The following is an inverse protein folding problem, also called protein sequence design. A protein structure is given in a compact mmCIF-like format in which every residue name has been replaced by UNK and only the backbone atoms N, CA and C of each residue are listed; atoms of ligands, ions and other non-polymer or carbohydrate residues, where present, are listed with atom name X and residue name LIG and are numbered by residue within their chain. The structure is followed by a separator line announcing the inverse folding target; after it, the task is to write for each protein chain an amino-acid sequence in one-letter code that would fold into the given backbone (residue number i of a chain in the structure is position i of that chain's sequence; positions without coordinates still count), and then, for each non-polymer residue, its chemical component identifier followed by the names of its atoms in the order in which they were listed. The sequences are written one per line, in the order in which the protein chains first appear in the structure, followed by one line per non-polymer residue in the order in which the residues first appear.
data_IF_237014752618
#
_entry.id   IF_237014752618
#
_cell.length_a   1.000
_cell.length_b   1.000
_cell.length_c   1.000
_cell.angle_alpha   90.00
_cell.angle_beta   90.00
_cell.angle_gamma   90.00
#
_symmetry.space_group_name_H-M   'P 1'
#
loop_
_entity.id
_entity.type
_entity.pdbx_description
1 polymer ?
#
# COMPACT_ATOMS: atom_id res chain seq x y z
N UNK A 1 -2.68 -1.86 25.04
CA UNK A 1 -2.62 -2.52 23.43
C UNK A 1 -1.09 -3.01 23.36
N UNK A 2 -0.91 -3.90 22.46
CA UNK A 2 0.43 -4.77 22.00
C UNK A 2 0.97 -3.62 21.26
N UNK A 3 2.18 -2.77 21.28
CA UNK A 3 2.75 -2.45 20.19
C UNK A 3 3.05 -2.63 19.03
N UNK A 4 2.55 -2.19 17.73
CA UNK A 4 2.60 -3.42 16.52
C UNK A 4 3.30 -2.63 15.43
N UNK A 5 3.87 -3.18 14.73
CA UNK A 5 4.21 -2.22 13.49
C UNK A 5 3.14 -3.25 12.68
N UNK A 6 2.58 -2.39 11.16
CA UNK A 6 1.99 -2.85 10.15
C UNK A 6 3.09 -2.88 9.11
N UNK A 7 3.21 -3.67 8.73
CA UNK A 7 3.98 -4.08 7.12
C UNK A 7 3.00 -3.34 6.22
N UNK A 8 3.43 -2.41 5.79
CA UNK A 8 2.83 -1.34 4.66
C UNK A 8 3.00 -1.14 3.20
N UNK A 9 2.37 -1.84 2.67
CA UNK A 9 2.53 -1.78 1.24
C UNK A 9 2.10 -1.03 -0.01
N UNK A 10 1.84 0.00 0.86
CA UNK A 10 0.59 0.95 0.41
C UNK A 10 -0.69 0.88 -0.26
N UNK A 11 -0.97 -0.64 -0.50
CA UNK A 11 -2.39 -1.36 -1.20
C UNK A 11 -3.60 -1.20 -0.24
N UNK A 12 -4.34 -1.82 -0.60
CA UNK A 12 -5.46 -1.83 -0.13
C UNK A 12 -6.07 -2.64 0.95
N UNK A 13 -5.12 -3.81 1.02
CA UNK A 13 -5.42 -4.84 1.76
C UNK A 13 -4.45 -4.62 3.49
N UNK A 14 -3.19 -4.12 3.16
CA UNK A 14 -2.71 -3.41 4.41
C UNK A 14 -3.21 -2.09 4.66
N UNK A 15 -4.05 -1.52 3.90
CA UNK A 15 -4.55 0.05 4.49
C UNK A 15 -5.92 -0.60 5.12
N UNK A 16 -6.78 -1.83 4.53
CA UNK A 16 -7.78 -1.84 5.40
C UNK A 16 -7.67 -3.46 6.83
N UNK A 17 -6.18 -3.49 6.78
CA UNK A 17 -5.67 -4.19 8.06
C UNK A 17 -5.33 -3.22 9.17
N UNK A 18 -4.89 -2.09 8.82
CA UNK A 18 -4.93 -0.78 9.67
C UNK A 18 -6.63 -0.74 10.25
N UNK A 19 -7.63 -0.23 8.97
CA UNK A 19 -8.97 -0.07 9.70
C UNK A 19 -9.38 -1.22 10.45
N UNK A 20 -9.11 -2.10 10.57
CA UNK A 20 -9.22 -3.58 11.52
C UNK A 20 -9.07 -3.67 12.63
N UNK A 21 -7.36 -3.22 12.76
CA UNK A 21 -6.94 -3.14 14.21
C UNK A 21 -7.18 -2.03 14.65
N UNK A 22 -7.41 -0.79 14.45
CA UNK A 22 -7.93 0.51 15.09
C UNK A 22 -9.04 -0.25 15.63
N UNK A 23 -10.23 -0.82 15.04
CA UNK A 23 -11.07 -0.90 15.84
C UNK A 23 -11.29 -2.09 17.03
N UNK A 24 -9.90 -3.22 16.80
CA UNK A 24 -9.95 -4.27 17.28
C UNK A 24 -9.73 -3.93 18.83
N UNK A 25 -8.95 -2.67 19.04
CA UNK A 25 -8.43 -2.26 20.81
C UNK A 25 -6.95 -2.67 21.74
N UNK A 26 -7.08 -3.98 20.90
CA UNK A 26 -6.11 -4.53 21.52
C UNK A 26 -4.90 -4.52 21.00
N UNK A 27 -4.45 -4.08 19.58
CA UNK A 27 -3.11 -3.22 19.24
C UNK A 27 -3.05 -1.79 19.02
N UNK A 28 -1.95 -1.62 19.05
CA UNK A 28 -1.62 -0.06 19.29
C UNK A 28 -0.47 -0.26 17.86
N UNK A 29 -0.98 0.38 16.50
CA UNK A 29 -0.06 0.57 15.39
C UNK A 29 0.67 1.90 15.91
N UNK A 30 2.01 1.32 16.03
CA UNK A 30 2.71 2.89 16.41
C UNK A 30 3.71 2.66 14.81
N UNK A 31 3.69 2.11 13.81
CA UNK A 31 4.58 2.27 12.99
C UNK A 31 3.94 1.91 11.60
N UNK A 32 4.83 2.10 10.59
CA UNK A 32 4.21 1.49 8.91
C UNK A 32 5.68 1.06 8.37
N UNK A 33 5.75 -0.26 8.57
CA UNK A 33 7.04 -0.64 7.90
C UNK A 33 6.47 -1.06 6.20
N UNK A 34 7.43 -0.38 5.71
CA UNK A 34 7.45 -0.47 4.21
C UNK A 34 9.03 -0.84 3.95
N UNK A 35 9.32 -1.61 3.10
CA UNK A 35 10.75 -1.79 2.15
C UNK A 35 10.76 -0.78 0.58
N UNK A 36 11.84 -0.45 0.47
CA UNK A 36 11.85 0.32 -0.72
C UNK A 36 12.92 -0.06 -1.51
N UNK A 37 13.00 -0.17 -2.61
CA UNK A 37 14.34 -0.39 -3.69
C UNK A 37 15.09 0.84 -3.87
N UNK A 38 15.90 1.11 -2.73
CA UNK A 38 16.87 2.00 -2.70
C UNK A 38 17.20 2.96 -4.32
N UNK A 39 17.94 1.92 -5.27
CA UNK A 39 18.08 2.45 -6.44
C UNK A 39 16.80 3.33 -7.19
N UNK A 40 15.38 2.19 -7.42
CA UNK A 40 14.42 3.09 -7.88
C UNK A 40 13.75 4.32 -6.96
N UNK A 41 13.96 4.21 -5.78
CA UNK A 41 13.46 5.00 -4.85
C UNK A 41 11.85 4.92 -4.33
N UNK A 42 11.07 3.54 -4.95
CA UNK A 42 10.14 2.88 -5.10
C UNK A 42 9.49 1.61 -4.08
N UNK A 43 8.58 1.51 -3.67
CA UNK A 43 7.98 0.23 -2.84
C UNK A 43 8.50 -0.80 -3.56
N UNK A 44 9.34 -1.99 -3.06
CA UNK A 44 9.33 -3.37 -3.80
C UNK A 44 8.12 -3.77 -4.25
N UNK A 45 8.36 -4.31 -5.19
CA UNK A 45 6.82 -5.14 -5.82
C UNK A 45 5.84 -4.10 -6.54
N UNK A 46 5.38 -3.31 -6.08
CA UNK A 46 4.01 -2.20 -5.84
C UNK A 46 4.49 -1.14 -6.95
N UNK A 47 6.10 -0.86 -6.77
CA UNK A 47 6.43 0.13 -7.61
C UNK A 47 6.04 1.76 -7.11
N UNK A 48 5.28 2.22 -6.28
CA UNK A 48 4.55 3.09 -5.69
C UNK A 48 5.50 4.43 -5.18
N UNK A 49 5.60 5.93 -5.77
CA UNK A 49 6.94 6.10 -5.51
C UNK A 49 6.89 6.46 -3.96
N UNK A 50 8.20 6.55 -3.28
CA UNK A 50 8.80 6.83 -1.87
C UNK A 50 7.41 7.98 -1.16
N UNK A 51 7.63 9.33 -1.85
CA UNK A 51 6.65 10.16 -1.59
C UNK A 51 5.44 9.91 -1.45
N UNK A 52 4.90 9.29 -2.54
CA UNK A 52 3.34 9.08 -1.92
C UNK A 52 3.14 7.78 -0.73
N UNK A 53 4.02 7.16 -0.68
CA UNK A 53 3.67 6.03 0.68
C UNK A 53 4.24 7.20 2.09
N UNK A 54 4.99 8.61 2.10
CA UNK A 54 5.25 9.22 2.95
C UNK A 54 4.23 10.08 3.14
N UNK A 55 3.37 10.66 2.07
CA UNK A 55 2.17 11.59 1.82
C UNK A 55 0.67 10.33 2.96
N UNK A 56 0.74 9.01 2.43
CA UNK A 56 -0.18 8.49 3.32
C UNK A 56 0.64 7.98 4.68
N UNK A 57 1.78 8.03 4.82
CA UNK A 57 1.96 7.32 6.50
C UNK A 57 1.59 9.20 7.06
N UNK A 58 1.79 10.15 6.66
CA UNK A 58 1.39 11.46 7.48
C UNK A 58 -0.19 11.86 6.94
N UNK A 59 -0.99 10.75 6.47
CA UNK A 59 -2.15 10.99 6.08
C UNK A 59 -2.94 10.09 7.30
N UNK A 60 -3.04 9.08 7.64
CA UNK A 60 -2.86 8.45 8.74
C UNK A 60 -2.27 8.50 9.87
N UNK A 61 -1.55 9.44 9.83
CA UNK A 61 -0.73 9.70 11.60
C UNK A 61 -0.03 8.97 11.76
N UNK A 62 0.55 8.33 11.15
CA UNK A 62 1.76 6.90 11.86
C UNK A 62 3.35 7.52 11.42
N UNK A 63 3.96 7.07 11.96
CA UNK A 63 5.25 7.40 11.33
C UNK A 63 5.59 6.09 10.38
N UNK A 64 6.26 6.43 9.32
CA UNK A 64 6.88 5.20 8.16
C UNK A 64 8.14 4.91 9.09
N UNK A 65 8.24 3.33 8.77
CA UNK A 65 9.53 2.55 9.19
C UNK A 65 10.09 1.82 8.26
N UNK A 66 11.05 3.08 7.60
CA UNK A 66 11.28 2.47 5.72
C UNK A 66 12.37 1.26 5.82
N UNK A 67 12.43 0.72 5.60
CA UNK A 67 13.27 -0.27 5.04
C UNK A 67 14.35 -0.08 3.37
N UNK A 68 15.21 0.34 3.21
CA UNK A 68 15.81 0.31 2.26
C UNK A 68 16.95 -1.04 1.38
N UNK A 69 16.20 -1.44 0.52
CA UNK A 69 16.96 -2.35 0.25
C UNK A 69 17.70 -2.40 -1.25
N UNK A 70 19.06 -2.84 -1.05
CA UNK A 70 20.13 -3.12 -1.93
C UNK A 70 19.17 -3.31 -3.25
N UNK A 71 20.07 -2.83 -4.62
CA UNK A 71 19.35 -3.42 -6.03
C UNK A 71 20.57 -3.74 -6.90
N UNK A 72 20.57 -4.89 -7.16
CA UNK A 72 19.66 -6.54 -6.78
C UNK A 72 19.71 -6.67 -5.55
N UNK A 73 18.57 -7.03 -4.73
CA UNK A 73 18.27 -7.38 -3.42
C UNK A 73 18.55 -9.04 -3.64
N UNK A 74 19.50 -9.82 -3.00
CA UNK A 74 19.32 -11.45 -2.99
C UNK A 74 18.34 -12.07 -1.92
N UNK A 75 17.71 -13.05 -1.79
CA UNK A 75 17.14 -13.63 -0.51
C UNK A 75 18.09 -13.92 0.69
N UNK A 76 19.09 -13.39 0.67
CA UNK A 76 20.14 -13.68 1.78
C UNK A 76 20.17 -12.02 2.52
N UNK A 77 20.79 -11.06 1.38
CA UNK A 77 20.35 -9.92 2.00
C UNK A 77 19.25 -8.91 2.27
N UNK A 78 18.13 -9.67 1.83
CA UNK A 78 16.61 -9.22 2.16
C UNK A 78 16.12 -9.85 3.45
N UNK A 79 16.87 -11.04 3.75
CA UNK A 79 16.52 -11.66 5.11
C UNK A 79 17.73 -10.92 6.21
N UNK A 80 18.73 -10.89 5.62
CA UNK A 80 20.02 -10.36 7.05
C UNK A 80 19.02 -9.10 7.43
N UNK A 81 18.78 -7.65 6.31
CA UNK A 81 18.24 -6.36 6.66
C UNK A 81 17.00 -6.31 7.45
N UNK A 82 15.91 -7.67 7.47
CA UNK A 82 14.79 -7.94 7.93
C UNK A 82 15.26 -8.19 9.31
N UNK A 83 15.89 -9.08 9.58
CA UNK A 83 16.21 -9.39 10.64
C UNK A 83 17.18 -8.62 11.42
N UNK A 84 17.90 -7.37 11.23
CA UNK A 84 18.33 -6.42 11.99
C UNK A 84 17.47 -5.28 12.10
N UNK A 85 16.31 -4.78 11.10
CA UNK A 85 14.72 -4.62 11.30
C UNK A 85 13.76 -5.37 12.88
N UNK A 86 14.02 -6.41 12.68
CA UNK A 86 13.19 -7.29 13.44
C UNK A 86 14.04 -6.64 14.77
N UNK A 87 15.27 -6.93 15.27
CA UNK A 87 16.01 -6.31 16.51
C UNK A 87 15.54 -5.33 16.97
N UNK A 88 15.50 -3.96 16.03
CA UNK A 88 15.89 -2.74 16.19
C UNK A 88 13.95 -2.20 16.46
N UNK A 89 13.52 -3.09 15.96
CA UNK A 89 11.92 -3.52 16.58
C UNK A 89 11.65 -3.45 17.92
N UNK A 90 12.00 -4.77 18.28
CA UNK A 90 12.10 -5.58 19.64
C UNK A 90 13.04 -4.33 20.65
N UNK A 91 13.65 -3.75 20.38
CA UNK A 91 14.33 -2.55 21.50
C UNK A 91 13.44 -1.89 21.33
N UNK A 92 12.46 -1.06 20.47
CA UNK A 92 11.97 0.02 20.76
C UNK A 92 10.58 -0.86 21.34
N UNK A 93 10.68 -1.55 21.82
CA UNK A 93 9.36 -2.02 22.78
C UNK A 93 8.57 -2.37 21.81
N UNK A 94 8.38 -2.96 20.55
CA UNK A 94 7.75 -3.45 19.46
C UNK A 94 6.99 -4.97 20.02
N UNK A 95 6.30 -5.66 20.07
CA UNK A 95 5.77 -6.79 20.36
C UNK A 95 4.98 -7.25 19.15
N UNK A 96 4.34 -7.06 17.82
CA UNK A 96 3.77 -7.56 17.41
C UNK A 96 3.73 -6.97 15.77
N UNK A 97 4.18 -7.38 14.56
CA UNK A 97 4.27 -7.46 13.08
C UNK A 97 2.92 -7.90 12.72
N UNK A 98 2.08 -6.79 12.09
CA UNK A 98 0.83 -6.97 11.13
C UNK A 98 1.02 -7.24 9.62
N UNK A 99 0.09 -8.05 9.08
CA UNK A 99 0.55 -8.37 7.65
C UNK A 99 -0.91 -8.56 7.23
N UNK A 100 -0.93 -7.88 5.74
CA UNK A 100 -2.39 -8.15 4.60
C UNK A 100 -2.50 -9.17 3.98
N UNK A 101 -1.66 -10.24 4.39
CA UNK A 101 -1.98 -11.24 3.38
C UNK A 101 -3.86 -12.41 3.15
N UNK A 102 -3.76 -12.68 2.69
CA UNK A 102 -5.31 -12.98 2.88
C UNK A 102 -5.83 -14.54 2.97
N UNK A 103 -4.97 -14.99 2.03
CA UNK A 103 -5.28 -16.95 2.12
C UNK A 103 -3.88 -17.64 1.63
N UNK A 104 -2.98 -16.83 1.05
CA UNK A 104 -1.39 -17.72 0.75
C UNK A 104 -0.85 -18.73 1.49
N UNK A 105 -0.57 -19.77 2.19
CA UNK A 105 -1.08 -20.27 3.26
C UNK A 105 0.89 -20.44 3.47
N UNK A 106 1.92 -20.51 2.46
CA UNK A 106 3.04 -20.22 1.95
C UNK A 106 3.61 -18.97 2.55
N UNK A 107 2.72 -18.28 2.35
CA UNK A 107 3.27 -16.03 2.68
C UNK A 107 3.25 -16.31 3.98
N UNK A 108 2.32 -16.84 4.12
CA UNK A 108 1.97 -16.80 5.87
C UNK A 108 3.10 -17.59 6.50
N UNK A 109 3.32 -19.07 6.05
CA UNK A 109 4.63 -19.66 6.98
C UNK A 109 5.85 -19.19 6.45
N UNK A 110 5.97 -18.39 5.67
CA UNK A 110 6.90 -17.83 4.93
C UNK A 110 7.39 -16.37 5.95
N UNK A 111 6.18 -15.82 7.09
CA UNK A 111 6.10 -14.71 7.42
C UNK A 111 6.32 -15.06 8.75
N UNK A 112 6.16 -16.12 9.57
CA UNK A 112 5.51 -16.86 10.76
C UNK A 112 7.08 -17.41 11.26
N UNK A 113 7.81 -17.69 10.14
CA UNK A 113 9.46 -18.61 10.20
C UNK A 113 10.07 -16.97 9.99
N UNK A 114 10.39 -15.66 9.53
CA UNK A 114 10.62 -15.01 9.35
C UNK A 114 10.89 -14.51 10.99
N UNK A 115 9.87 -14.39 11.65
CA UNK A 115 9.68 -13.82 13.01
C UNK A 115 9.62 -14.77 13.91
N UNK A 116 10.22 -16.37 13.77
CA UNK A 116 10.82 -17.14 14.81
C UNK A 116 11.74 -16.81 15.44
N UNK A 117 11.64 -17.42 16.85
CA UNK A 117 12.77 -16.45 17.89
C UNK A 117 12.96 -14.96 17.62
N UNK A 118 12.53 -14.06 17.11
CA UNK A 118 12.67 -13.34 17.08
C UNK A 118 12.08 -12.14 18.20
N UNK A 119 10.98 -12.55 18.81
CA UNK A 119 10.71 -12.02 20.17
C UNK A 119 9.41 -10.91 19.50
N UNK A 120 9.03 -11.36 18.17
CA UNK A 120 7.98 -10.45 17.30
C UNK A 120 6.64 -11.14 17.08
N UNK A 121 5.75 -11.20 17.44
CA UNK A 121 4.15 -12.27 17.38
C UNK A 121 3.79 -11.12 15.90
N UNK A 122 3.73 -12.73 14.85
CA UNK A 122 2.96 -11.78 13.15
C UNK A 122 1.64 -12.29 13.91
N UNK A 123 0.38 -10.99 13.18
CA UNK A 123 -0.64 -11.01 13.21
C UNK A 123 -1.52 -11.00 11.15
N UNK A 124 -2.59 -11.30 11.44
CA UNK A 124 -2.95 -11.31 9.97
C UNK A 124 -4.32 -10.76 10.15
N UNK A 125 -4.91 -9.94 10.12
CA UNK A 125 -5.94 -9.15 10.62
C UNK A 125 -7.43 -9.85 9.57
N UNK A 126 -6.79 -9.81 8.03
CA UNK A 126 -7.73 -10.17 6.89
C UNK A 126 -7.63 -11.36 6.30
N UNK A 127 -7.05 -12.91 7.79
CA UNK A 127 -6.45 -13.83 7.12
C UNK A 127 -8.24 -14.49 7.06
N UNK A 128 -8.33 -15.43 5.97
CA UNK A 128 -9.13 -16.29 5.50
C UNK A 128 -10.70 -15.75 5.56
N UNK A 129 -10.73 -14.42 5.35
CA UNK A 129 -11.87 -13.88 4.25
C UNK A 129 -11.81 -13.79 3.24
N UNK A 130 -13.39 -13.96 2.56
CA UNK A 130 -13.99 -14.07 1.28
C UNK A 130 -13.42 -12.90 0.57
N UNK A 131 -12.63 -13.09 -0.12
CA UNK A 131 -11.65 -11.85 -1.30
C UNK A 131 -12.98 -11.05 -1.63
N UNK A 132 -14.37 -11.64 -2.48
CA UNK A 132 -14.82 -10.95 -3.28
C UNK A 132 -15.89 -9.93 -1.84
N UNK A 133 -16.10 -10.87 -0.72
CA UNK A 133 -16.72 -9.66 0.20
C UNK A 133 -15.96 -8.65 0.79
N UNK A 134 -14.55 -8.78 1.26
CA UNK A 134 -13.81 -8.31 1.40
C UNK A 134 -13.50 -6.88 0.77
N UNK A 135 -13.34 -7.62 -0.76
CA UNK A 135 -12.53 -6.13 -1.90
C UNK A 135 -14.62 -5.16 -1.50
N UNK A 136 -15.74 -5.64 -1.59
CA UNK A 136 -17.00 -4.80 -1.76
C UNK A 136 -17.10 -4.34 -0.48
N UNK A 137 -16.67 -4.85 0.87
CA UNK A 137 -16.61 -4.17 2.31
C UNK A 137 -15.63 -2.95 2.21
N UNK A 138 -14.75 -2.69 1.64
CA UNK A 138 -13.39 -2.05 1.38
C UNK A 138 -14.20 -0.55 0.47
N UNK A 139 -14.58 -1.24 0.06
CA UNK A 139 -15.35 -0.05 -1.46
C UNK A 139 -16.51 0.29 -0.52
N UNK A 140 -17.33 -0.30 -0.20
CA UNK A 140 -18.66 0.11 0.44
C UNK A 140 -18.37 1.31 1.42
N UNK A 141 -17.32 0.77 2.15
CA UNK A 141 -16.57 1.55 3.81
C UNK A 141 -16.02 3.21 3.34
N UNK A 142 -15.62 3.40 1.83
CA UNK A 142 -15.15 4.58 0.94
C UNK A 142 -13.50 4.26 1.19
N UNK A 143 -12.81 3.25 0.76
CA UNK A 143 -11.59 2.60 0.04
C UNK A 143 -11.73 3.10 -1.03
N UNK A 144 -10.50 4.09 -1.57
CA UNK A 144 -10.24 4.66 -2.95
C UNK A 144 -9.00 4.10 -3.18
N UNK A 145 -8.79 3.12 -4.30
CA UNK A 145 -7.43 2.91 -4.65
C UNK A 145 -7.06 2.56 -6.40
N UNK A 146 -6.04 2.57 -6.88
CA UNK A 146 -5.79 2.77 -8.34
C UNK A 146 -4.64 1.52 -8.37
N UNK A 147 -5.35 0.76 -9.35
CA UNK A 147 -4.35 -0.05 -9.85
C UNK A 147 -3.44 0.06 -10.33
N UNK A 148 -2.01 -0.36 -9.67
CA UNK A 148 -0.22 0.49 -9.68
C UNK A 148 0.15 -0.86 -10.98
N UNK A 149 -0.13 -1.62 -10.89
CA UNK A 149 0.61 -3.03 -11.30
C UNK A 149 -0.39 -4.15 -11.74
N UNK A 150 0.49 -4.80 -13.13
CA UNK A 150 -0.51 -5.89 -13.46
C UNK A 150 -0.10 -6.57 -14.19
N UNK A 151 -0.20 -8.34 -13.74
CA UNK A 151 0.05 -9.01 -14.24
C UNK A 151 -0.22 -9.35 -15.76
N UNK A 152 0.01 -9.69 -16.86
CA UNK A 152 -0.56 -9.18 -18.08
C UNK A 152 -0.23 -10.55 -18.62
N UNK A 153 -0.08 -12.09 -17.53
CA UNK A 153 -0.41 -13.14 -17.95
C UNK A 153 -1.60 -13.21 -17.57
N UNK A 154 -1.94 -12.95 -16.27
CA UNK A 154 -3.30 -12.96 -15.50
C UNK A 154 -4.22 -12.15 -15.71
N UNK A 155 -4.14 -10.62 -15.85
CA UNK A 155 -5.26 -9.76 -15.71
C UNK A 155 -4.97 -8.81 -17.13
N UNK A 156 -5.59 -8.72 -17.92
CA UNK A 156 -5.14 -7.36 -19.11
C UNK A 156 -4.38 -6.32 -18.69
N UNK A 157 -3.74 -6.00 -19.68
CA UNK A 157 -2.81 -4.41 -19.52
C UNK A 157 -3.80 -3.40 -19.40
N UNK A 158 -4.61 -3.19 -19.98
CA UNK A 158 -5.95 -1.98 -19.78
C UNK A 158 -6.42 -2.02 -18.23
N UNK A 159 -6.60 -2.78 -17.23
CA UNK A 159 -6.74 -2.60 -15.78
C UNK A 159 -6.03 -1.66 -15.12
N UNK A 160 -4.67 -1.68 -15.53
CA UNK A 160 -3.41 -0.85 -14.79
C UNK A 160 -3.54 0.60 -15.47
N UNK A 161 -3.85 1.62 -13.54
CA UNK A 161 -4.60 2.59 -13.41
C UNK A 161 -5.93 3.17 -12.83
N UNK A 162 -6.76 2.07 -13.31
CA UNK A 162 -8.12 1.94 -12.86
C UNK A 162 -8.54 1.99 -11.97
N UNK A 163 -9.67 2.47 -11.36
CA UNK A 163 -9.83 2.91 -9.55
C UNK A 163 -11.25 1.55 -9.38
N UNK A 164 -10.50 0.87 -7.98
CA UNK A 164 -10.44 -0.23 -7.92
C UNK A 164 -12.15 0.11 -6.98
N UNK A 165 -13.30 -0.12 -7.80
CA UNK A 165 -14.45 -0.11 -7.23
C UNK A 165 -15.67 -1.21 -7.78
N UNK A 166 -16.45 -0.77 -7.68
CA UNK A 166 -17.71 -2.05 -8.31
C UNK A 166 -17.96 -2.60 -9.41
N UNK A 167 -17.14 -1.62 -10.28
CA UNK A 167 -17.48 -1.62 -12.22
C UNK A 167 -16.33 -2.48 -12.21
N UNK A 168 -15.26 -2.04 -11.81
CA UNK A 168 -13.76 -2.87 -11.96
C UNK A 168 -14.25 -4.29 -11.73
N UNK A 169 -14.89 -4.86 -10.43
CA UNK A 169 -14.86 -6.18 -9.92
C UNK A 169 -16.18 -6.92 -11.01
N UNK A 170 -16.69 -5.88 -11.23
CA UNK A 170 -17.93 -6.97 -12.38
C UNK A 170 -17.06 -7.10 -13.21
N UNK A 171 -16.21 -6.59 -14.24
CA UNK A 171 -15.40 -6.74 -15.31
C UNK A 171 -14.38 -7.76 -15.40
N UNK A 172 -13.60 -8.25 -14.35
CA UNK A 172 -12.76 -9.58 -14.36
C UNK A 172 -13.06 -10.69 -14.46
N UNK A 173 -12.53 -11.09 -15.09
CA UNK A 173 -12.40 -12.63 -15.42
C UNK A 173 -12.66 -13.62 -14.11
N UNK A 174 -13.59 -14.30 -14.35
CA UNK A 174 -13.95 -14.95 -13.49
C UNK A 174 -12.87 -16.11 -12.48
N UNK A 175 -11.74 -16.04 -12.72
CA UNK A 175 -10.19 -16.76 -12.89
C UNK A 175 -9.24 -15.92 -11.69
N UNK A 176 -9.56 -14.41 -11.57
CA UNK A 176 -9.05 -13.41 -10.94
C UNK A 176 -10.01 -12.91 -9.34
N UNK A 177 -8.71 -13.19 -8.65
CA UNK A 177 -9.31 -13.12 -7.23
C UNK A 177 -9.51 -11.41 -7.22
N UNK A 178 -10.22 -11.34 -6.67
CA UNK A 178 -11.23 -9.94 -5.99
C UNK A 178 -10.04 -8.76 -5.52
N UNK A 179 -9.46 -9.55 -4.73
CA UNK A 179 -8.57 -8.78 -3.94
C UNK A 179 -7.15 -8.68 -4.38
N UNK A 180 -6.68 -9.88 -5.81
CA UNK A 180 -5.18 -9.71 -6.43
C UNK A 180 -4.28 -10.51 -5.52
N UNK A 181 -4.67 -11.57 -5.15
CA UNK A 181 -3.42 -12.09 -3.52
C UNK A 181 -2.66 -13.23 -4.64
N UNK A 182 -3.21 -13.75 -5.38
CA UNK A 182 -2.21 -14.41 -6.42
C UNK A 182 -1.52 -13.57 -7.54
N UNK A 183 -0.94 -12.30 -7.37
CA UNK A 183 -0.42 -11.34 -7.48
C UNK A 183 -0.71 -10.70 -8.98
N UNK A 184 -2.10 -10.79 -9.09
CA UNK A 184 -2.64 -10.65 -10.58
C UNK A 184 -3.01 -9.01 -10.84
N UNK A 185 -2.64 -8.14 -9.64
CA UNK A 185 -2.54 -6.79 -9.59
C UNK A 185 -2.21 -6.22 -8.34
N UNK A 186 -1.68 -5.26 -8.07
CA UNK A 186 -1.60 -4.22 -7.06
C UNK A 186 -2.26 -2.88 -7.15
N UNK A 187 -2.04 -2.22 -5.89
CA UNK A 187 -3.20 -1.33 -5.50
C UNK A 187 -2.41 0.04 -5.02
N UNK A 188 -3.07 1.42 -5.04
CA UNK A 188 -1.94 2.22 -4.17
C UNK A 188 -3.60 2.77 -3.90
N UNK A 189 -3.85 3.32 -1.93
CA UNK A 189 -4.90 3.53 -1.88
C UNK A 189 -4.39 4.89 -1.20
N UNK A 190 -5.78 5.87 -1.86
CA UNK A 190 -5.44 6.99 -2.14
C UNK A 190 -6.19 7.58 -0.79
N UNK A 191 -8.12 7.38 -0.45
CA UNK A 191 -8.16 8.01 0.57
C UNK A 191 -9.16 6.17 1.07
N UNK A 192 -9.58 6.85 1.95
CA UNK A 192 -10.66 5.41 2.86
C UNK A 192 -10.58 6.43 4.51
N UNK A 193 -11.41 5.21 5.20
CA UNK A 193 -11.84 5.61 6.70
C UNK A 193 -10.15 5.44 7.48
N UNK A 194 -9.42 5.18 6.99
CA UNK A 194 -8.16 5.24 7.93
C UNK A 194 -7.38 6.29 7.83
N UNK A 195 -7.74 6.96 6.78
CA UNK A 195 -7.07 8.61 6.64
C UNK A 195 -7.08 9.61 7.41
N UNK A 196 -7.06 10.78 7.45
CA UNK A 196 -7.29 12.13 8.31
C UNK A 196 -8.02 12.84 7.47
N UNK A 197 -7.42 12.71 6.06
CA UNK A 197 -7.88 13.64 4.52
C UNK A 197 -7.00 12.49 3.66
N UNK A 198 -8.01 12.51 2.25
CA UNK A 198 -7.52 12.14 1.43
C UNK A 198 -6.16 12.78 0.23
N UNK A 199 -5.75 11.61 -0.10
CA UNK A 199 -4.59 11.91 -1.05
C UNK A 199 -4.48 12.06 -2.77
N UNK A 200 -4.89 13.41 -3.21
CA UNK A 200 -5.06 13.55 -4.81
C UNK A 200 -3.82 13.41 -5.64
N UNK A 201 -3.82 12.13 -6.00
CA UNK A 201 -3.03 11.80 -7.25
C UNK A 201 -3.81 11.67 -8.46
N UNK A 202 -2.74 11.55 -9.45
CA UNK A 202 -2.73 11.32 -11.08
C UNK A 202 -2.45 10.22 -11.44
N UNK A 203 -2.52 9.86 -12.15
CA UNK A 203 -2.34 8.66 -13.13
C UNK A 203 -1.33 9.16 -14.46
N UNK A 204 -0.29 9.11 -13.94
CA UNK A 204 0.51 9.56 -15.77
C UNK A 204 1.20 8.04 -16.37
N UNK A 205 2.27 7.93 -16.68
CA UNK A 205 2.80 7.29 -17.76
C UNK A 205 2.37 5.64 -17.68
N UNK A 206 1.95 4.75 -18.36
CA UNK A 206 1.51 3.40 -18.63
C UNK A 206 3.29 3.07 -19.01
N UNK A 207 3.81 1.98 -18.49
CA UNK A 207 5.28 1.55 -18.55
C UNK A 207 5.28 -0.04 -18.36
N UNK A 208 5.61 -1.05 -19.38
CA UNK A 208 5.98 -2.17 -19.44
C UNK A 208 7.72 -2.19 -18.93
N UNK A 209 7.58 -3.47 -17.29
CA UNK A 209 9.16 -3.54 -16.96
C UNK A 209 8.66 -4.50 -16.72
N UNK A 210 9.79 -5.87 -16.20
CA UNK A 210 10.27 -7.61 -15.77
C UNK A 210 9.06 -8.19 -16.34
N UNK A 211 8.11 -7.89 -16.88
CA UNK A 211 7.03 -8.77 -17.13
C UNK A 211 5.60 -8.51 -17.07
N UNK A 212 5.68 -7.00 -15.82
CA UNK A 212 4.44 -6.55 -15.60
C UNK A 212 4.26 -5.22 -16.19
N UNK A 213 2.66 -4.65 -15.82
CA UNK A 213 2.48 -3.21 -16.33
C UNK A 213 2.03 -2.60 -15.01
N UNK A 214 3.05 -1.53 -15.41
CA UNK A 214 2.45 -0.62 -14.35
C UNK A 214 1.88 1.04 -14.79
N UNK A 215 1.16 1.29 -14.03
CA UNK A 215 0.88 2.70 -13.74
C UNK A 215 1.22 4.20 -12.84
N UNK A 216 2.37 4.68 -13.62
CA UNK A 216 2.89 5.80 -12.73
C UNK A 216 1.78 6.64 -11.67
N UNK A 217 2.17 6.94 -10.46
CA UNK A 217 1.41 7.49 -9.64
C UNK A 217 1.74 8.55 -9.43
N UNK A 218 1.60 10.09 -9.45
CA UNK A 218 2.01 11.14 -9.17
C UNK A 218 1.16 11.63 -7.84
N UNK A 219 1.76 12.39 -6.76
CA UNK A 219 0.85 13.91 -6.69
C UNK A 219 -0.01 14.89 -7.12
N UNK A 220 -1.11 14.88 -7.37
CA UNK A 220 -1.46 16.13 -7.69
C UNK A 220 -1.63 17.70 -6.86
N UNK A 221 -0.51 17.95 -8.03
CA UNK A 221 -0.18 19.33 -7.25
C UNK A 221 -1.64 20.31 -7.55
N UNK A 222 -2.12 21.30 -6.48
CA UNK A 222 -3.30 21.87 -7.08
C UNK A 222 -2.36 23.22 -7.44
N UNK A 223 -2.36 22.91 -8.95
CA UNK A 223 -2.28 24.29 -9.52
C UNK A 223 -3.27 25.59 -8.91
N UNK A 224 -2.58 26.55 -8.12
CA UNK A 224 -3.27 27.19 -7.95
C UNK A 224 -3.41 28.34 -9.31
N UNK A 225 -4.32 28.46 -10.23
CA UNK A 225 -4.48 29.44 -11.31
C UNK A 225 -4.11 30.80 -10.72
N UNK A 226 -2.98 31.51 -10.77
CA UNK A 226 -2.98 32.83 -10.68
C UNK A 226 -4.18 33.78 -10.64
N UNK A 227 -4.99 34.15 -10.02
CA UNK A 227 -6.20 35.13 -10.07
C UNK A 227 -5.89 36.08 -11.04
N UNK A 228 -6.76 36.14 -12.34
CA UNK A 228 -6.27 37.40 -13.38
C UNK A 228 -6.10 38.53 -12.43
N UNK A 229 -5.65 39.21 -11.81
CA UNK A 229 -6.36 40.83 -11.46
C UNK A 229 -7.00 41.07 -12.67
N UNK A 230 -8.17 41.50 -12.61
CA UNK A 230 -9.30 42.29 -13.53
C UNK A 230 -8.20 43.71 -13.55
N UNK A 231 -7.65 43.97 -14.77
CA UNK A 231 -7.20 45.63 -15.29
C UNK A 231 -8.21 46.43 -14.58
N UNK A 232 -8.23 47.70 -13.93
CA UNK A 232 -9.03 48.72 -13.74
C UNK A 232 -8.82 49.48 -15.05
N UNK A 233 -9.76 49.74 -15.32
CA UNK A 233 -10.07 50.52 -16.53
C UNK A 233 -9.83 52.56 -15.66
N UNK A 234 -8.98 52.77 -16.65
CA UNK A 234 -8.92 54.22 -15.21
C UNK A 234 -10.12 54.66 -16.81
N UNK A 235 -10.74 56.27 -16.41
CA UNK A 235 -11.91 56.82 -17.30
C UNK A 235 -10.25 57.93 -17.53
N UNK A 236 -10.24 58.09 -18.86
CA UNK A 236 -9.54 59.31 -19.44
C UNK A 236 -10.11 60.58 -19.06
N UNK A 237 -9.31 61.74 -18.61
CA UNK A 237 -9.63 62.90 -18.40
C UNK A 237 -8.76 63.48 -19.02
#
# INVERSE_FOLDING_TARGET
MKRTLLSWSSGKDSAWSLHLLRQQHEYGIVGLLTTFNQAANRVAMHAVRRSLVEAQAKAVGIPLWDVDLPWPCSNADYEGIMKEKCKDAVQSGIECIAFGDLFLTNIRAYREKQLENSGLQPIFPVWGMPTLELARSMIKSGVRAKLTCVDPKLLAPEFVGREFDEQLLSEFPSDIDPCGENGEFHTFVYAGPMFQHDLLVEVGETVSRDGFVFADLSPRHNRVTPCRKRATDAPDR
#
